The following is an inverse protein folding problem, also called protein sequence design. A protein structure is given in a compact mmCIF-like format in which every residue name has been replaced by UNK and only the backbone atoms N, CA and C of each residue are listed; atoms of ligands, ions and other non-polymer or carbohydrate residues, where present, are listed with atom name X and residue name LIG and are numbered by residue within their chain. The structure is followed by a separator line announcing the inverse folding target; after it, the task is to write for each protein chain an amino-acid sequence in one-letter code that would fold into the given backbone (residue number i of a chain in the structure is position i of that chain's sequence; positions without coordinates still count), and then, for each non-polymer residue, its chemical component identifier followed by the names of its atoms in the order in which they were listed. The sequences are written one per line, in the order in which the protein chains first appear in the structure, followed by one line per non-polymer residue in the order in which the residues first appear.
data_IF_480312691940
#
_entry.id   IF_480312691940
#
_cell.length_a   1.000
_cell.length_b   1.000
_cell.length_c   1.000
_cell.angle_alpha   90.00
_cell.angle_beta   90.00
_cell.angle_gamma   90.00
#
_symmetry.space_group_name_H-M   'P 1'
#
loop_
_entity.id
_entity.type
_entity.pdbx_description
1 polymer ?
#
# COMPACT_ATOMS: atom_id res chain seq x y z
N UNK A 1 14.84 13.88 12.50
CA UNK A 1 13.48 13.81 12.16
C UNK A 1 13.21 12.24 12.08
N UNK A 2 11.88 12.41 12.65
CA UNK A 2 12.06 10.60 12.36
C UNK A 2 11.61 9.77 11.25
N UNK A 3 12.38 8.87 11.08
CA UNK A 3 11.98 8.36 9.69
C UNK A 3 10.74 7.23 9.03
N UNK A 4 9.87 7.43 10.25
CA UNK A 4 8.37 7.00 10.68
C UNK A 4 7.50 7.67 10.72
N UNK A 5 6.31 8.02 9.94
CA UNK A 5 5.89 8.98 10.53
C UNK A 5 3.55 8.67 10.33
N UNK A 6 2.88 9.37 11.21
CA UNK A 6 1.80 9.09 10.89
C UNK A 6 0.83 9.82 9.73
N UNK A 7 0.35 8.65 8.73
CA UNK A 7 -0.28 9.20 7.39
C UNK A 7 -1.25 10.57 7.87
N UNK A 8 -1.15 11.55 6.90
CA UNK A 8 -2.82 12.60 6.99
C UNK A 8 -3.94 11.70 7.06
N UNK A 9 -4.80 12.62 7.41
CA UNK A 9 -6.41 11.84 7.50
C UNK A 9 -7.25 11.52 6.00
N UNK A 10 -6.00 12.40 5.05
CA UNK A 10 -7.06 12.19 3.82
C UNK A 10 -6.61 10.46 3.53
N UNK A 11 -5.32 10.56 3.28
CA UNK A 11 -4.20 9.17 2.99
C UNK A 11 -4.94 8.00 4.06
N UNK A 12 -5.33 8.44 5.37
CA UNK A 12 -5.42 7.13 6.23
C UNK A 12 -7.89 6.75 5.66
N UNK A 13 -7.84 7.74 5.31
CA UNK A 13 -9.31 7.26 5.13
C UNK A 13 -9.60 6.65 3.89
N UNK A 14 -8.35 6.79 2.98
CA UNK A 14 -8.47 6.13 1.23
C UNK A 14 -8.18 4.54 2.06
N UNK A 15 -7.46 4.87 2.75
CA UNK A 15 -6.34 2.98 2.92
C UNK A 15 -7.77 2.56 3.57
N UNK A 16 -8.14 2.91 4.84
CA UNK A 16 -9.12 2.44 5.59
C UNK A 16 -10.45 2.02 4.46
N UNK A 17 -11.02 2.69 4.12
CA UNK A 17 -12.30 2.36 3.10
C UNK A 17 -11.70 1.27 2.03
N UNK A 18 -10.49 1.02 1.67
CA UNK A 18 -10.49 -0.38 0.78
C UNK A 18 -10.00 -1.33 1.88
N UNK A 19 -9.77 -1.52 2.67
CA UNK A 19 -9.33 -2.22 3.99
C UNK A 19 -11.00 -2.70 4.05
N UNK A 20 -11.23 -2.13 4.98
CA UNK A 20 -12.94 -1.99 5.13
C UNK A 20 -13.91 -2.94 3.89
N UNK A 21 -13.96 -2.44 2.44
CA UNK A 21 -14.26 -2.70 1.84
C UNK A 21 -13.73 -4.67 1.08
N UNK A 22 -12.21 -4.65 1.72
CA UNK A 22 -11.92 -6.16 1.51
C UNK A 22 -12.18 -7.02 2.38
N UNK A 23 -12.84 -6.50 3.44
CA UNK A 23 -13.44 -7.08 5.34
C UNK A 23 -12.33 -7.93 5.73
N UNK A 24 -11.09 -7.05 5.43
CA UNK A 24 -9.54 -8.08 6.32
C UNK A 24 -9.77 -7.14 7.36
N UNK A 25 -10.43 -6.20 7.88
CA UNK A 25 -10.26 -5.70 9.06
C UNK A 25 -10.85 -6.65 10.02
N UNK A 26 -11.70 -7.65 9.30
CA UNK A 26 -12.29 -8.33 10.42
C UNK A 26 -11.29 -9.91 10.76
N UNK A 27 -10.33 -9.79 10.41
CA UNK A 27 -9.36 -10.67 10.64
C UNK A 27 -8.08 -10.48 10.65
N UNK A 28 -7.15 -9.08 10.59
CA UNK A 28 -6.13 -8.35 10.64
C UNK A 28 -6.31 -6.84 10.88
N UNK A 29 -5.24 -6.69 11.87
CA UNK A 29 -5.20 -5.70 12.43
C UNK A 29 -3.79 -5.17 11.56
N UNK A 30 -4.20 -4.24 10.28
CA UNK A 30 -3.81 -3.34 9.70
C UNK A 30 -3.25 -1.64 10.01
N UNK A 31 -1.70 -1.42 10.35
CA UNK A 31 -1.02 -0.18 10.61
C UNK A 31 -0.44 0.50 9.71
N UNK A 32 -1.10 1.48 9.40
CA UNK A 32 -0.33 2.16 8.28
C UNK A 32 0.32 3.44 8.51
N UNK A 33 1.53 3.47 7.88
CA UNK A 33 2.98 3.80 8.81
C UNK A 33 3.67 4.49 7.08
N UNK A 34 3.82 5.89 7.12
CA UNK A 34 4.53 7.18 6.16
C UNK A 34 6.15 6.39 6.29
N UNK A 35 6.82 6.39 4.88
CA UNK A 35 7.96 6.23 5.08
C UNK A 35 8.09 6.56 3.57
N UNK A 36 8.73 7.98 3.56
CA UNK A 36 8.83 9.05 2.56
C UNK A 36 9.75 8.83 1.83
N UNK A 37 10.97 7.41 2.03
CA UNK A 37 11.70 6.98 1.91
C UNK A 37 11.68 6.11 1.03
N UNK A 38 10.65 5.42 1.42
CA UNK A 38 10.58 4.19 0.33
C UNK A 38 11.17 4.28 -1.19
N UNK A 39 11.04 3.93 -1.97
CA UNK A 39 11.43 3.66 -3.21
C UNK A 39 10.61 2.63 -3.62
N UNK A 40 10.69 2.29 -5.00
CA UNK A 40 10.01 1.40 -5.86
C UNK A 40 8.50 1.22 -6.08
N UNK A 41 7.75 1.11 -4.69
CA UNK A 41 6.26 1.16 -4.42
C UNK A 41 6.01 2.38 -3.24
N UNK A 42 4.93 2.89 -3.99
CA UNK A 42 4.24 3.82 -3.21
C UNK A 42 3.36 3.61 -1.65
N UNK A 43 3.24 2.12 -2.21
CA UNK A 43 2.33 1.39 -0.90
C UNK A 43 2.85 0.07 -0.81
N UNK A 44 3.59 -0.70 0.33
CA UNK A 44 3.52 -1.90 0.40
C UNK A 44 3.45 -2.75 1.28
N UNK A 45 2.76 -3.39 1.33
CA UNK A 45 2.71 -4.51 2.46
C UNK A 45 3.81 -4.80 3.54
N UNK A 46 3.60 -5.18 4.96
CA UNK A 46 4.46 -5.65 5.23
C UNK A 46 4.19 -6.72 6.63
N UNK A 47 4.24 -8.33 6.39
CA UNK A 47 4.08 -8.89 8.08
C UNK A 47 4.50 -8.61 8.83
N UNK A 48 4.13 -8.57 9.85
CA UNK A 48 4.66 -7.89 11.26
C UNK A 48 5.33 -9.43 11.66
N UNK A 49 6.87 -9.08 12.17
CA UNK A 49 7.25 -9.88 13.25
C UNK A 49 6.50 -10.84 14.22
N UNK A 50 6.67 -11.62 14.71
CA UNK A 50 6.39 -12.20 16.12
C UNK A 50 6.76 -11.34 17.52
N UNK A 51 7.80 -10.61 17.72
CA UNK A 51 7.87 -9.63 18.59
C UNK A 51 7.25 -8.55 18.43
N UNK A 52 7.52 -7.91 16.70
CA UNK A 52 6.15 -6.44 16.98
C UNK A 52 4.88 -7.28 16.93
N UNK A 53 4.53 -7.84 16.83
CA UNK A 53 2.92 -8.57 16.71
C UNK A 53 2.62 -8.77 18.08
N UNK A 54 3.73 -8.86 19.06
CA UNK A 54 3.70 -8.91 20.17
C UNK A 54 3.26 -7.87 21.07
N UNK A 55 4.17 -6.57 20.28
CA UNK A 55 4.20 -5.69 20.89
C UNK A 55 3.06 -4.26 20.92
N UNK A 56 2.90 -4.55 19.54
CA UNK A 56 1.61 -3.21 18.88
C UNK A 56 0.33 -4.05 18.68
N UNK A 57 0.24 -5.30 18.78
CA UNK A 57 -1.06 -6.34 18.35
C UNK A 57 -1.62 -6.17 16.58
N UNK A 58 -0.69 -5.31 15.92
CA UNK A 58 -0.85 -5.58 14.91
C UNK A 58 -0.20 -6.56 13.86
N UNK A 59 -0.91 -6.94 12.83
CA UNK A 59 -0.92 -8.22 12.14
C UNK A 59 0.18 -8.01 11.09
N UNK A 60 0.09 -6.05 10.33
CA UNK A 60 0.64 -6.06 9.16
C UNK A 60 0.75 -4.72 8.79
N UNK A 61 1.66 -4.34 8.49
CA UNK A 61 2.18 -2.93 7.94
C UNK A 61 1.72 -2.63 7.16
N UNK A 62 1.39 -1.26 6.48
CA UNK A 62 1.92 -1.13 5.03
C UNK A 62 2.40 0.64 4.60
N UNK A 63 3.46 0.70 4.66
CA UNK A 63 4.49 1.69 4.24
C UNK A 63 3.95 2.36 2.95
N UNK A 64 3.88 3.63 3.14
CA UNK A 64 3.54 4.40 2.16
C UNK A 64 4.58 5.42 2.47
N UNK A 65 4.68 5.79 0.69
CA UNK A 65 5.54 7.28 0.58
C UNK A 65 4.65 8.03 0.28
N UNK A 66 4.22 9.13 1.12
CA UNK A 66 3.42 9.97 1.27
C UNK A 66 3.44 11.39 0.32
N UNK A 67 5.04 11.57 0.18
CA UNK A 67 5.01 12.28 -0.69
C UNK A 67 4.73 12.19 -2.28
N UNK A 68 4.47 11.28 -2.60
CA UNK A 68 4.47 10.55 -3.62
C UNK A 68 2.59 10.22 -3.99
N UNK A 69 2.30 10.24 -2.89
CA UNK A 69 0.72 9.43 -2.95
C UNK A 69 -0.07 10.25 -3.41
N UNK A 70 0.44 11.51 -2.56
CA UNK A 70 -0.53 13.22 -2.80
C UNK A 70 -0.11 13.69 -4.05
N UNK A 71 0.50 13.74 -4.86
CA UNK A 71 0.42 14.05 -5.72
C UNK A 71 -0.17 13.57 -7.28
N UNK A 72 -1.13 12.10 -6.86
CA UNK A 72 -1.45 11.29 -7.64
C UNK A 72 -3.31 11.84 -7.62
N UNK A 73 -3.87 11.89 -8.50
CA UNK A 73 -5.41 12.35 -8.48
C UNK A 73 -5.90 10.74 -7.37
N UNK A 74 -6.90 11.26 -7.10
CA UNK A 74 -7.64 10.35 -6.39
C UNK A 74 -8.34 9.37 -7.08
N UNK A 75 -8.40 8.71 -7.87
CA UNK A 75 -8.63 7.44 -8.68
C UNK A 75 -7.10 6.74 -8.57
N UNK A 76 -6.10 7.33 -9.09
CA UNK A 76 -4.95 6.49 -9.00
C UNK A 76 -4.41 6.61 -7.31
N UNK A 77 -4.75 7.38 -6.50
CA UNK A 77 -4.70 6.55 -5.05
C UNK A 77 -5.38 5.33 -4.56
N UNK A 78 -6.53 5.21 -5.32
CA UNK A 78 -7.20 4.27 -4.59
C UNK A 78 -7.20 3.03 -5.59
N UNK A 79 -6.46 3.15 -6.86
CA UNK A 79 -5.30 1.69 -6.84
C UNK A 79 -4.17 1.20 -6.18
N UNK A 80 -3.87 2.15 -5.96
CA UNK A 80 -2.49 2.00 -5.03
C UNK A 80 -2.76 1.44 -4.09
N UNK A 81 -3.88 1.76 -2.94
CA UNK A 81 -4.81 1.40 -2.33
C UNK A 81 -4.87 -0.20 -2.40
N UNK A 82 -5.75 -0.49 -3.04
CA UNK A 82 -6.15 -1.44 -3.13
C UNK A 82 -5.21 -2.63 -4.06
N UNK A 83 -3.97 -2.27 -4.60
CA UNK A 83 -2.82 -2.86 -5.22
C UNK A 83 -2.38 -3.32 -3.66
N UNK A 84 -1.80 -2.55 -2.79
CA UNK A 84 -1.09 -3.17 -1.73
C UNK A 84 -2.42 -3.96 -0.96
N UNK A 85 -3.62 -4.01 -0.78
CA UNK A 85 -4.39 -4.40 0.37
C UNK A 85 -4.94 -5.94 -0.38
N UNK A 86 -5.00 -6.24 -1.79
CA UNK A 86 -5.05 -7.01 -2.44
C UNK A 86 -3.73 -8.14 -1.83
N UNK A 87 -2.39 -7.56 -1.84
CA UNK A 87 -1.32 -8.45 -1.45
C UNK A 87 -1.40 -8.93 -0.25
N UNK A 88 -2.15 -8.40 0.70
CA UNK A 88 -2.44 -9.15 2.14
C UNK A 88 -3.79 -10.20 2.21
N UNK A 89 -3.56 -11.63 2.18
CA UNK A 89 -3.85 -12.71 1.71
C UNK A 89 -3.85 -13.67 3.32
N UNK A 90 -5.44 -13.94 3.70
CA UNK A 90 -5.50 -14.15 4.99
C UNK A 90 -6.34 -15.46 4.81
N UNK A 91 -6.06 -16.25 5.51
CA UNK A 91 -6.84 -17.66 5.43
C UNK A 91 -7.53 -17.96 6.72
N UNK A 92 -9.03 -17.92 6.86
CA UNK A 92 -9.39 -17.93 8.38
C UNK A 92 -9.87 -19.37 8.82
N UNK A 93 -9.56 -20.56 7.67
CA UNK A 93 -9.92 -21.87 7.98
C UNK A 93 -8.24 -22.78 8.19
N UNK A 94 -7.16 -22.02 7.88
CA UNK A 94 -6.07 -22.44 8.40
C UNK A 94 -5.18 -21.23 9.51
N UNK A 95 -6.15 -20.33 9.53
CA UNK A 95 -5.50 -18.89 10.61
C UNK A 95 -4.28 -18.57 9.67
N UNK A 96 -4.09 -18.36 8.33
CA UNK A 96 -2.23 -17.85 8.22
C UNK A 96 -2.92 -16.87 7.27
N UNK A 97 -1.50 -16.35 7.54
CA UNK A 97 -1.27 -14.29 6.60
C UNK A 97 -0.30 -14.46 5.79
N UNK A 98 -0.66 -14.29 4.62
CA UNK A 98 0.92 -14.29 3.95
C UNK A 98 0.28 -12.58 3.01
N UNK A 99 1.71 -12.43 2.67
CA UNK A 99 2.22 -11.15 2.06
C UNK A 99 2.60 -11.71 0.24
N UNK A 100 1.84 -11.10 -0.65
CA UNK A 100 2.11 -11.61 -1.79
C UNK A 100 1.79 -10.48 -2.64
N UNK A 101 3.72 -9.44 -3.20
CA UNK A 101 3.70 -8.65 -3.65
C UNK A 101 4.21 -9.26 -5.07
N UNK A 102 3.22 -8.45 -5.99
CA UNK A 102 3.89 -8.93 -7.54
C UNK A 102 3.62 -10.33 -8.19
N UNK A 103 2.10 -10.77 -7.56
CA UNK A 103 1.34 -12.26 -7.47
C UNK A 103 0.90 -12.11 -8.91
N UNK A 104 0.93 -12.73 -9.98
CA UNK A 104 -0.33 -12.66 -11.22
C UNK A 104 -1.55 -13.00 -10.88
N UNK A 105 -2.19 -13.51 -9.65
CA UNK A 105 -3.52 -13.11 -9.39
C UNK A 105 -4.18 -11.84 -8.97
N UNK A 106 -3.10 -10.82 -7.93
CA UNK A 106 -3.17 -9.99 -7.96
C UNK A 106 -3.20 -8.67 -9.05
N UNK A 107 -2.02 -9.20 -9.87
CA UNK A 107 -2.06 -8.35 -11.03
C UNK A 107 -3.60 -8.47 -12.30
N UNK A 108 -4.00 -9.81 -11.94
CA UNK A 108 -4.76 -9.94 -12.95
C UNK A 108 -6.26 -9.44 -12.42
N UNK A 109 -6.07 -9.52 -11.27
CA UNK A 109 -7.32 -9.12 -10.48
C UNK A 109 -7.76 -7.35 -10.67
N UNK A 110 -6.47 -6.58 -10.97
CA UNK A 110 -6.56 -5.14 -11.12
C UNK A 110 -6.76 -4.74 -12.62
N UNK A 111 -6.48 -6.24 -13.61
CA UNK A 111 -6.27 -5.54 -14.99
C UNK A 111 -8.12 -5.92 -15.12
N UNK A 112 -8.37 -6.44 -14.69
CA UNK A 112 -9.99 -6.88 -14.74
C UNK A 112 -10.75 -5.78 -14.18
N UNK A 113 -10.25 -5.04 -12.83
CA UNK A 113 -11.72 -3.91 -12.51
C UNK A 113 -10.99 -2.55 -13.40
N UNK A 114 -10.03 -2.11 -13.60
CA UNK A 114 -9.61 -1.68 -14.31
C UNK A 114 -9.00 -1.10 -15.90
N UNK A 115 -8.76 -2.06 -16.43
CA UNK A 115 -8.03 -2.21 -17.83
C UNK A 115 -6.82 -1.58 -17.63
N UNK A 116 -6.14 -2.15 -18.76
CA UNK A 116 -4.62 -2.02 -19.17
C UNK A 116 -4.11 -0.81 -18.59
N UNK A 117 -4.89 -0.12 -19.40
CA UNK A 117 -4.45 1.09 -19.64
C UNK A 117 -4.79 2.04 -18.58
N UNK A 118 -5.83 1.81 -17.85
CA UNK A 118 -5.70 2.77 -16.45
C UNK A 118 -4.54 2.11 -15.99
N UNK A 119 -4.27 0.91 -15.49
CA UNK A 119 -3.38 0.44 -14.91
C UNK A 119 -2.20 0.91 -15.45
N UNK A 120 -1.36 0.64 -16.36
CA UNK A 120 -0.23 1.79 -17.37
C UNK A 120 -0.38 3.21 -16.99
N UNK A 121 -1.20 3.62 -16.56
CA UNK A 121 -1.39 5.31 -16.54
C UNK A 121 -0.80 5.52 -14.88
N UNK A 122 -1.11 4.75 -14.05
CA UNK A 122 -0.90 4.91 -12.96
C UNK A 122 0.50 4.12 -12.45
N UNK A 123 0.92 3.43 -13.39
CA UNK A 123 2.49 2.74 -13.16
C UNK A 123 3.36 3.90 -13.83
N UNK A 124 3.04 4.31 -14.76
CA UNK A 124 3.65 5.78 -15.49
C UNK A 124 4.14 6.85 -14.87
N UNK A 125 2.67 7.01 -14.10
CA UNK A 125 3.01 8.41 -12.83
C UNK A 125 3.67 8.32 -12.00
N UNK A 126 3.60 6.85 -11.29
CA UNK A 126 4.71 6.75 -10.22
C UNK A 126 5.94 6.83 -10.58
N UNK A 127 6.07 6.61 -12.00
CA UNK A 127 7.75 6.65 -12.15
C UNK A 127 8.21 8.00 -12.36
N UNK A 128 7.08 8.71 -12.95
CA UNK A 128 7.73 10.40 -13.18
C UNK A 128 7.93 10.83 -12.60
N UNK A 129 6.83 10.37 -10.91
CA UNK A 129 7.45 11.84 -9.71
C UNK A 129 8.45 10.38 -8.82
N UNK A 130 8.67 9.41 -8.75
CA UNK A 130 9.89 9.19 -8.37
C UNK A 130 11.35 9.77 -9.30
N UNK A 131 11.11 9.84 -10.40
CA UNK A 131 12.48 10.54 -11.05
C UNK A 131 12.56 12.03 -10.78
N UNK A 132 11.14 12.65 -10.68
CA UNK A 132 11.35 13.91 -10.24
C UNK A 132 12.11 14.46 -9.22
N UNK A 133 11.67 13.48 -8.06
CA UNK A 133 11.86 14.05 -6.81
C UNK A 133 13.74 13.28 -6.64
N UNK A 134 14.40 12.14 -7.39
CA UNK A 134 15.58 11.92 -7.21
C UNK A 134 16.33 13.13 -7.95
N UNK A 135 15.47 14.01 -9.36
CA UNK A 135 16.59 14.78 -9.53
C UNK A 135 16.43 16.03 -8.41
N UNK A 136 15.70 16.36 -8.00
CA UNK A 136 15.40 17.43 -6.75
C UNK A 136 16.37 16.61 -5.66
N UNK A 137 16.59 15.63 -5.23
CA UNK A 137 17.17 15.54 -4.24
C UNK A 137 18.90 15.16 -4.90
N UNK A 138 19.17 15.30 -5.89
CA UNK A 138 20.86 15.16 -6.50
C UNK A 138 20.99 16.95 -6.64
N UNK A 139 20.17 18.06 -6.61
CA UNK A 139 20.52 19.18 -6.58
C UNK A 139 20.31 19.70 -5.24
#
# INVERSE_FOLDING_TARGET
MAKYEEPFKDTQEIFEEVIRNSDLDRYVSIKLIVDNKQKKKVAKPHKASNLLKFETNNDVYIFINELIFEQLETWQKIVVAEEAVAGIVFDPEKDKLEIKTGDVSTFSGLLRKYGYERYEIVEESIKTLYNVEKETAEV
#
